data_IF_132479585262
#
_entry.id   IF_132479585262
#
_cell.length_a   1.000
_cell.length_b   1.000
_cell.length_c   1.000
_cell.angle_alpha   90.00
_cell.angle_beta   90.00
_cell.angle_gamma   90.00
#
_symmetry.space_group_name_H-M   'P 1'
#
loop_
_entity.id
_entity.type
_entity.pdbx_description
1 polymer ?
#
# COMPACT_ATOMS: atom_id res chain seq x y z
N UNK A 1 -48.01 -65.10 14.59
CA UNK A 1 -48.40 -66.28 13.71
C UNK A 1 -46.93 -66.02 12.92
N UNK A 2 -45.66 -66.97 12.97
CA UNK A 2 -44.70 -67.72 11.98
C UNK A 2 -44.04 -66.62 11.00
N UNK A 3 -42.76 -66.80 10.81
CA UNK A 3 -41.77 -67.61 11.02
C UNK A 3 -40.40 -66.81 10.15
N UNK A 4 -39.44 -67.17 10.89
CA UNK A 4 -38.15 -67.22 10.98
C UNK A 4 -37.69 -67.60 9.14
N UNK A 5 -36.90 -67.08 8.13
CA UNK A 5 -35.55 -67.80 8.29
C UNK A 5 -34.48 -67.21 8.19
N UNK A 6 -33.37 -67.42 8.96
CA UNK A 6 -31.86 -67.28 8.62
C UNK A 6 -31.05 -67.64 7.10
N UNK A 7 -30.31 -67.03 6.50
CA UNK A 7 -29.47 -67.83 5.99
C UNK A 7 -28.14 -66.70 5.78
N UNK A 8 -26.88 -67.50 6.64
CA UNK A 8 -25.80 -67.21 6.28
C UNK A 8 -25.00 -67.66 5.12
N UNK A 9 -24.07 -66.62 4.71
CA UNK A 9 -23.01 -67.55 4.29
C UNK A 9 -21.84 -65.90 3.90
N UNK A 10 -20.96 -65.92 4.83
CA UNK A 10 -19.74 -66.54 4.60
C UNK A 10 -18.89 -65.82 3.44
N UNK A 11 -17.59 -64.94 3.99
CA UNK A 11 -16.37 -64.49 3.82
C UNK A 11 -15.97 -64.56 2.62
N UNK A 12 -15.16 -63.31 2.67
CA UNK A 12 -14.51 -63.24 1.83
C UNK A 12 -13.19 -62.03 2.36
N UNK A 13 -12.26 -62.07 2.90
CA UNK A 13 -11.54 -61.15 3.26
C UNK A 13 -10.52 -60.75 1.92
N UNK A 14 -10.46 -59.45 1.63
CA UNK A 14 -9.13 -59.31 0.28
C UNK A 14 -9.12 -57.77 1.02
N UNK A 15 -7.58 -58.20 1.80
CA UNK A 15 -6.99 -57.24 2.18
C UNK A 15 -6.32 -56.46 1.29
N UNK A 16 -7.41 -55.32 0.69
CA UNK A 16 -5.87 -53.91 -0.22
C UNK A 16 -5.44 -53.37 0.50
N UNK A 17 -4.39 -53.86 0.89
CA UNK A 17 -3.04 -52.84 1.43
C UNK A 17 -3.11 -51.61 0.54
N UNK A 18 -3.59 -50.61 0.31
CA UNK A 18 -3.43 -49.16 -0.46
C UNK A 18 -2.28 -48.81 0.06
N UNK A 19 -0.64 -48.65 -0.10
CA UNK A 19 0.33 -47.94 0.45
C UNK A 19 0.20 -46.55 -0.17
N UNK A 20 -0.63 -45.54 0.18
CA UNK A 20 -1.25 -44.54 0.31
C UNK A 20 0.65 -43.73 0.80
N UNK A 21 1.38 -43.90 -0.57
CA UNK A 21 3.04 -42.94 -0.99
C UNK A 21 2.30 -41.65 -0.11
N UNK A 22 2.00 -40.75 0.69
CA UNK A 22 1.70 -39.31 1.41
C UNK A 22 3.39 -39.15 1.19
N UNK A 23 3.83 -38.60 -0.56
CA UNK A 23 4.74 -37.52 -0.50
C UNK A 23 4.16 -36.53 -0.12
N UNK A 24 5.11 -36.59 1.45
CA UNK A 24 5.04 -35.28 2.34
C UNK A 24 5.80 -34.45 1.28
N UNK A 25 5.20 -33.43 0.19
CA UNK A 25 5.63 -32.13 -0.08
C UNK A 25 6.17 -31.10 1.26
N UNK A 26 7.49 -31.18 1.46
CA UNK A 26 7.94 -30.60 2.89
C UNK A 26 8.32 -28.95 2.59
N UNK A 27 6.48 -28.46 2.33
CA UNK A 27 6.12 -27.26 2.58
C UNK A 27 7.67 -26.24 3.10
N UNK A 28 8.45 -25.88 2.60
CA UNK A 28 9.67 -25.18 3.30
C UNK A 28 9.13 -23.97 3.85
N UNK A 29 9.34 -24.39 5.12
CA UNK A 29 9.01 -23.18 6.41
C UNK A 29 9.54 -21.51 5.53
N UNK A 30 8.92 -20.69 5.20
CA UNK A 30 8.71 -19.70 4.41
C UNK A 30 9.83 -18.90 5.52
N UNK A 31 9.79 -19.01 6.49
CA UNK A 31 10.59 -18.45 7.64
C UNK A 31 12.15 -18.97 7.75
N UNK A 32 12.47 -20.03 6.74
CA UNK A 32 13.58 -20.74 6.86
C UNK A 32 14.04 -20.02 5.17
N UNK A 33 13.18 -20.10 4.64
CA UNK A 33 13.31 -19.28 3.45
C UNK A 33 14.31 -18.00 2.85
N UNK A 34 13.79 -17.44 3.82
CA UNK A 34 14.13 -16.05 4.29
C UNK A 34 15.33 -15.31 4.72
N UNK A 35 15.42 -16.84 5.83
CA UNK A 35 16.99 -16.31 6.19
C UNK A 35 18.26 -16.92 5.31
N UNK A 36 17.78 -17.65 4.31
CA UNK A 36 19.11 -17.94 3.35
C UNK A 36 19.00 -17.69 2.09
N UNK A 37 17.64 -16.60 1.63
CA UNK A 37 18.01 -16.07 0.77
C UNK A 37 16.36 -15.15 0.41
N UNK A 38 16.90 -13.86 0.52
CA UNK A 38 15.77 -12.62 0.16
C UNK A 38 15.66 -12.36 -1.72
N UNK A 39 14.25 -12.69 -2.14
CA UNK A 39 13.92 -12.47 -3.20
C UNK A 39 12.88 -11.37 -3.15
N UNK A 40 12.70 -11.02 -4.04
CA UNK A 40 12.20 -9.25 -4.24
C UNK A 40 10.58 -9.71 -4.54
N UNK A 41 10.11 -10.40 -5.16
CA UNK A 41 8.99 -10.61 -5.58
C UNK A 41 7.86 -11.46 -4.80
N UNK A 42 8.71 -12.63 -4.23
CA UNK A 42 8.57 -13.20 -2.82
C UNK A 42 8.08 -12.13 -1.87
N UNK A 43 8.73 -11.53 -1.15
CA UNK A 43 8.57 -10.26 -0.39
C UNK A 43 7.08 -9.24 -0.49
N UNK A 44 6.88 -9.00 -2.20
CA UNK A 44 5.87 -8.40 -2.22
C UNK A 44 4.45 -9.09 -2.28
N UNK A 45 4.77 -10.40 -2.69
CA UNK A 45 3.49 -11.77 -2.28
C UNK A 45 2.88 -11.33 -0.80
N UNK A 46 4.29 -11.57 -0.23
CA UNK A 46 3.99 -11.73 1.36
C UNK A 46 3.30 -10.61 1.98
N UNK A 47 4.08 -9.57 2.10
CA UNK A 47 3.31 -8.17 1.99
C UNK A 47 2.28 -7.75 1.55
N UNK A 48 2.09 -7.91 0.34
CA UNK A 48 0.22 -8.44 -0.03
C UNK A 48 -0.48 -8.75 0.77
N UNK A 49 -0.38 -9.93 1.19
CA UNK A 49 -0.88 -11.10 1.77
C UNK A 49 -1.27 -10.53 3.31
N UNK A 50 -0.24 -10.28 3.94
CA UNK A 50 0.04 -10.32 5.57
C UNK A 50 -0.28 -8.63 6.40
N UNK A 51 0.17 -7.65 5.33
CA UNK A 51 0.32 -6.22 5.66
C UNK A 51 -1.11 -6.11 6.38
N UNK A 52 -1.11 -5.46 7.48
CA UNK A 52 -2.71 -4.62 7.84
C UNK A 52 -3.39 -3.87 7.34
N UNK A 53 -2.21 -2.61 7.38
CA UNK A 53 -2.89 -1.67 6.30
C UNK A 53 -3.74 -1.69 4.83
N UNK A 54 -3.20 -3.25 3.77
CA UNK A 54 -4.37 -3.40 3.09
C UNK A 54 -5.27 -4.39 3.63
N UNK A 55 -5.07 -5.11 5.06
CA UNK A 55 -6.19 -5.89 5.21
C UNK A 55 -7.56 -4.95 5.40
N UNK A 56 -7.09 -3.90 6.37
CA UNK A 56 -8.01 -2.55 7.08
C UNK A 56 -8.88 -1.75 5.45
N UNK A 57 -7.54 -1.53 4.55
CA UNK A 57 -8.00 -0.97 3.31
C UNK A 57 -9.38 -1.99 2.34
N UNK A 58 -9.26 -2.84 2.69
CA UNK A 58 -10.09 -4.33 2.02
C UNK A 58 -11.59 -4.35 3.08
N UNK A 59 -11.19 -3.61 4.63
CA UNK A 59 -12.05 -4.14 5.24
C UNK A 59 -13.00 -2.83 4.74
N UNK A 60 -12.59 -1.80 4.47
CA UNK A 60 -13.40 -0.21 3.89
C UNK A 60 -13.88 -0.44 2.85
N UNK A 61 -12.94 -1.30 1.91
CA UNK A 61 -14.03 -1.61 0.66
C UNK A 61 -15.17 -2.76 0.84
N UNK A 62 -15.45 -3.85 1.33
CA UNK A 62 -16.14 -4.29 2.17
C UNK A 62 -17.55 -3.89 2.85
N UNK A 63 -17.17 -2.50 3.39
CA UNK A 63 -18.13 -1.90 4.29
C UNK A 63 -18.62 -0.85 3.13
N UNK A 64 -17.87 -0.85 2.58
CA UNK A 64 -18.45 0.34 1.25
C UNK A 64 -19.51 -0.29 0.39
N UNK A 65 -19.34 -1.80 -0.01
CA UNK A 65 -20.43 -2.33 -1.03
C UNK A 65 -21.03 -2.63 0.11
N UNK A 66 -21.20 -3.01 1.31
CA UNK A 66 -22.26 -3.67 2.27
C UNK A 66 -22.91 -2.43 1.85
N UNK A 67 -22.53 -1.28 2.27
CA UNK A 67 -23.74 0.12 1.89
C UNK A 67 -24.69 0.23 0.46
N UNK A 68 -24.11 -0.81 -0.13
CA UNK A 68 -24.99 -0.90 -1.80
C UNK A 68 -26.53 -1.60 -0.93
N UNK A 69 -26.54 -2.23 -0.43
CA UNK A 69 -27.88 -2.51 -0.03
C UNK A 69 -28.62 -1.68 0.99
N UNK A 70 -27.58 -1.52 2.10
CA UNK A 70 -28.52 -0.34 2.76
C UNK A 70 -29.46 0.42 1.96
N UNK A 71 -28.61 1.31 1.10
CA UNK A 71 -29.30 2.35 0.51
C UNK A 71 -30.38 1.77 -0.22
N UNK A 72 -30.43 0.97 -0.89
CA UNK A 72 -31.34 -0.51 -1.95
C UNK A 72 -32.86 -0.17 -1.24
N UNK A 73 -32.55 -0.61 -0.12
CA UNK A 73 -33.88 -1.13 1.09
C UNK A 73 -34.59 0.34 0.75
N UNK A 74 -35.93 -0.20 1.36
CA UNK A 74 -37.18 0.56 1.50
C UNK A 74 -36.67 0.92 3.49
N UNK A 75 -37.11 2.25 3.94
CA UNK A 75 -36.78 2.55 5.08
C UNK A 75 -38.02 1.96 5.67
N UNK A 76 -37.75 1.47 7.18
CA UNK A 76 -38.21 0.57 7.89
C UNK A 76 -39.83 1.20 7.96
N UNK A 77 -40.39 0.07 8.37
CA UNK A 77 -41.80 0.51 8.61
C UNK A 77 -42.12 1.08 10.08
N UNK A 78 -42.95 1.99 10.07
CA UNK A 78 -42.97 2.86 11.06
C UNK A 78 -44.24 2.50 12.19
N UNK A 79 -44.21 1.77 13.28
CA UNK A 79 -45.28 1.54 14.17
C UNK A 79 -45.61 2.83 15.27
N UNK A 80 -46.73 3.53 14.69
CA UNK A 80 -47.60 4.69 15.91
C UNK A 80 -48.63 4.44 16.32
N UNK A 81 -48.90 4.78 17.83
CA UNK A 81 -49.40 4.66 18.53
C UNK A 81 -50.07 5.95 19.17
N UNK A 82 -51.05 6.46 18.97
CA UNK A 82 -51.47 7.75 19.38
C UNK A 82 -52.92 7.78 20.38
N UNK A 83 -52.74 9.10 21.20
CA UNK A 83 -53.72 8.77 21.79
C UNK A 83 -55.03 10.14 21.44
N UNK A 84 -55.44 10.10 21.49
CA UNK A 84 -56.78 11.14 21.38
C UNK A 84 -57.65 11.66 22.46
N UNK A 85 -57.53 12.65 22.29
CA UNK A 85 -58.42 13.60 23.76
C UNK A 85 -58.48 12.47 24.95
N UNK A 86 -56.54 12.63 25.53
CA UNK A 86 -56.72 12.24 26.86
C UNK A 86 -56.78 13.49 27.80
N UNK A 87 -57.37 13.22 28.90
CA UNK A 87 -57.89 14.12 29.72
C UNK A 87 -56.43 14.91 30.36
N UNK A 88 -56.44 15.66 31.30
CA UNK A 88 -55.43 16.91 31.56
C UNK A 88 -54.80 16.08 32.81
N UNK A 89 -55.10 15.26 33.33
CA UNK A 89 -54.47 14.11 34.17
C UNK A 89 -53.46 13.46 33.40
N UNK A 90 -53.25 13.35 32.20
CA UNK A 90 -52.38 12.48 31.25
C UNK A 90 -52.56 10.69 31.52
N UNK A 91 -53.90 10.50 32.39
CA UNK A 91 -54.30 9.23 32.16
C UNK A 91 -54.50 8.67 30.66
N UNK A 92 -53.89 8.26 30.45
CA UNK A 92 -53.48 7.51 28.78
C UNK A 92 -54.59 6.88 28.43
N UNK A 93 -54.76 5.76 29.52
CA UNK A 93 -55.69 4.93 29.60
C UNK A 93 -57.71 5.43 29.95
N UNK A 94 -57.48 6.77 29.70
CA UNK A 94 -58.93 7.14 29.72
C UNK A 94 -59.19 7.99 28.32
N UNK A 95 -58.01 7.97 27.51
CA UNK A 95 -58.91 8.85 26.36
C UNK A 95 -59.99 8.00 25.24
N UNK A 96 -60.45 8.78 24.64
CA UNK A 96 -61.57 8.58 23.62
C UNK A 96 -60.95 7.36 22.85
N UNK A 97 -59.61 7.28 22.27
CA UNK A 97 -59.76 7.13 20.87
C UNK A 97 -57.94 6.54 21.32
N UNK A 98 -57.82 5.54 20.87
CA UNK A 98 -56.15 5.01 21.05
C UNK A 98 -56.25 4.44 19.25
N UNK A 99 -55.61 5.24 18.45
CA UNK A 99 -54.96 4.74 16.99
C UNK A 99 -53.68 3.90 17.34
N UNK A 100 -53.61 2.66 16.54
CA UNK A 100 -52.34 1.82 16.08
C UNK A 100 -52.39 2.12 15.01
N UNK A 101 -51.39 2.33 14.48
CA UNK A 101 -51.16 2.70 12.83
C UNK A 101 -49.44 1.88 12.37
N UNK A 102 -49.37 1.30 11.12
CA UNK A 102 -48.36 1.20 10.54
C UNK A 102 -48.78 1.65 9.29
N UNK A 103 -46.87 2.34 9.11
CA UNK A 103 -47.05 2.75 7.73
C UNK A 103 -45.41 2.73 7.34
N UNK A 104 -45.49 2.25 5.93
CA UNK A 104 -44.36 2.41 4.95
C UNK A 104 -44.21 3.88 4.10
N UNK A 105 -42.93 4.40 4.06
CA UNK A 105 -42.74 5.16 3.54
C UNK A 105 -42.40 4.58 1.82
N UNK A 106 -42.72 4.60 0.91
CA UNK A 106 -42.55 4.37 -0.73
C UNK A 106 -41.89 5.42 -1.24
N UNK A 107 -40.50 5.78 -1.97
CA UNK A 107 -39.49 6.87 -2.22
C UNK A 107 -40.12 6.61 -3.74
N UNK A 108 -40.41 7.80 -4.60
CA UNK A 108 -40.28 7.82 -6.21
C UNK A 108 -39.66 7.07 -6.57
N UNK A 109 -40.55 5.87 -7.67
CA UNK A 109 -39.78 5.33 -8.63
C UNK A 109 -38.64 5.39 -9.20
N UNK A 110 -37.40 5.20 -9.14
CA UNK A 110 -36.05 5.53 -9.36
C UNK A 110 -35.11 6.04 -8.60
N UNK A 111 -35.46 6.81 -7.05
CA UNK A 111 -34.50 7.15 -6.64
C UNK A 111 -33.58 6.25 -5.51
N UNK A 112 -34.12 4.79 -5.23
CA UNK A 112 -33.69 3.91 -4.83
C UNK A 112 -32.37 3.15 -5.72
N UNK A 113 -32.96 3.04 -6.74
CA UNK A 113 -32.02 3.09 -8.11
C UNK A 113 -30.85 3.85 -8.43
N UNK A 114 -31.34 4.64 -8.07
CA UNK A 114 -30.09 6.23 -8.13
C UNK A 114 -29.25 5.99 -6.71
N UNK A 115 -29.82 6.15 -5.75
CA UNK A 115 -29.00 6.00 -4.32
C UNK A 115 -27.90 4.77 -4.86
N UNK A 116 -28.89 3.46 -5.32
CA UNK A 116 -28.07 2.33 -5.52
C UNK A 116 -26.79 2.39 -6.65
N UNK A 117 -26.91 3.30 -7.50
CA UNK A 117 -25.86 3.47 -8.24
C UNK A 117 -24.91 4.77 -7.77
N UNK A 118 -24.81 5.35 -6.94
CA UNK A 118 -24.27 6.28 -6.47
C UNK A 118 -23.31 5.97 -4.99
N UNK A 119 -24.03 5.00 -4.30
CA UNK A 119 -22.80 3.96 -3.97
C UNK A 119 -22.43 3.20 -4.04
N UNK A 120 -22.98 2.46 -5.72
CA UNK A 120 -22.06 1.38 -6.12
C UNK A 120 -20.59 2.15 -6.41
N UNK A 121 -20.66 3.24 -7.38
CA UNK A 121 -19.55 4.16 -7.26
C UNK A 121 -18.50 4.62 -6.31
N UNK A 122 -19.26 4.64 -5.51
CA UNK A 122 -18.52 4.64 -3.86
C UNK A 122 -17.81 3.50 -3.46
N UNK A 123 -18.28 2.33 -3.60
CA UNK A 123 -17.87 1.10 -3.65
C UNK A 123 -17.00 1.16 -4.57
N UNK A 124 -16.83 1.19 -5.86
CA UNK A 124 -15.63 1.20 -7.26
C UNK A 124 -14.51 2.05 -6.78
N UNK A 125 -14.71 3.42 -6.23
CA UNK A 125 -13.78 4.35 -5.43
C UNK A 125 -12.73 3.68 -4.24
N UNK A 126 -13.46 2.86 -3.66
CA UNK A 126 -13.31 2.44 -2.18
C UNK A 126 -12.29 1.54 -2.56
N UNK A 127 -12.51 0.37 -3.45
CA UNK A 127 -11.69 -1.05 -4.69
C UNK A 127 -10.23 0.18 -4.71
N UNK A 128 -10.40 1.44 -5.85
CA UNK A 128 -9.46 2.03 -6.79
C UNK A 128 -8.46 2.20 -5.35
N UNK A 129 -8.93 2.95 -3.88
CA UNK A 129 -8.16 2.91 -2.97
C UNK A 129 -7.53 2.30 -2.60
N UNK A 130 -7.91 0.94 -2.33
CA UNK A 130 -6.70 0.00 -1.99
C UNK A 130 -5.65 -0.49 -2.68
N UNK A 131 -6.06 -0.36 -4.43
CA UNK A 131 -5.65 -0.59 -5.05
C UNK A 131 -4.30 0.36 -5.21
N UNK A 132 -4.53 1.92 -4.90
CA UNK A 132 -3.35 2.22 -4.73
C UNK A 132 -2.49 2.52 -3.64
N UNK A 133 -3.42 1.96 -2.03
CA UNK A 133 -2.33 0.85 -1.23
C UNK A 133 -1.38 0.05 -1.53
N UNK A 134 -1.75 -0.72 -1.99
CA UNK A 134 -1.58 -1.93 -2.85
C UNK A 134 0.26 -1.49 -3.39
N UNK A 135 -0.65 -0.16 -4.42
CA UNK A 135 0.97 0.22 -5.22
C UNK A 135 1.81 1.01 -4.11
N UNK A 136 1.43 1.20 -2.97
CA UNK A 136 2.49 2.37 -2.07
C UNK A 136 2.91 1.32 -1.14
N UNK A 137 2.36 0.67 -1.23
CA UNK A 137 3.03 -0.65 -0.15
C UNK A 137 4.19 -1.46 -0.82
N UNK A 138 4.45 -1.59 -2.40
CA UNK A 138 5.15 -2.33 -2.89
C UNK A 138 5.69 -1.19 -3.65
N UNK A 139 6.15 0.17 -3.57
CA UNK A 139 7.20 0.89 -3.52
C UNK A 139 8.20 0.97 -1.98
N UNK A 140 7.34 1.51 -0.95
CA UNK A 140 7.81 1.03 0.28
C UNK A 140 8.73 -0.01 0.38
N UNK A 141 8.35 -0.99 0.09
CA UNK A 141 8.52 -3.10 0.25
C UNK A 141 10.19 -2.48 -0.75
N UNK A 142 10.25 -1.81 -1.79
CA UNK A 142 11.20 -2.13 -2.96
C UNK A 142 12.38 -1.06 -2.32
N UNK A 143 12.08 -0.15 -2.08
CA UNK A 143 12.64 1.05 -1.30
C UNK A 143 13.79 0.28 -0.14
N UNK A 144 12.76 -0.15 0.79
CA UNK A 144 13.86 -0.74 2.09
C UNK A 144 14.16 -2.19 1.73
N UNK A 145 14.35 -2.75 0.97
CA UNK A 145 14.80 -3.56 0.36
C UNK A 145 15.85 -2.90 0.18
N UNK A 146 16.05 -1.92 -1.00
CA UNK A 146 17.69 -1.46 -1.33
C UNK A 146 18.36 -0.79 -0.27
N UNK A 147 17.70 -0.26 0.45
CA UNK A 147 18.44 0.56 1.81
C UNK A 147 18.76 -0.67 2.56
N UNK A 148 18.02 -1.90 2.70
CA UNK A 148 18.65 -2.54 3.38
C UNK A 148 20.20 -3.63 2.65
N UNK A 149 20.52 -3.86 0.77
CA UNK A 149 21.36 -3.64 0.13
C UNK A 149 21.99 -3.12 0.61
N UNK A 150 22.00 -1.74 0.43
CA UNK A 150 22.86 -0.31 0.96
C UNK A 150 23.60 -0.50 1.92
N UNK A 151 22.74 -0.94 2.98
CA UNK A 151 23.60 -0.88 4.46
C UNK A 151 24.69 -2.23 5.03
N UNK A 152 24.03 -3.36 4.07
CA UNK A 152 24.79 -4.73 4.00
C UNK A 152 26.35 -4.42 3.50
N UNK A 153 26.28 -3.70 2.11
CA UNK A 153 27.46 -2.97 1.18
C UNK A 153 28.20 -2.72 1.53
N UNK A 154 27.80 -1.26 3.06
CA UNK A 154 28.38 -0.48 3.25
C UNK A 154 29.10 -0.88 4.48
N UNK A 155 28.83 -1.73 5.05
CA UNK A 155 29.38 -2.99 6.09
C UNK A 155 30.32 -3.64 5.49
N UNK A 156 29.98 -3.89 4.47
CA UNK A 156 31.27 -4.98 3.63
C UNK A 156 32.59 -4.27 3.32
N UNK A 157 31.90 -3.25 2.27
CA UNK A 157 33.07 -2.19 1.88
C UNK A 157 34.19 -1.64 3.42
N UNK A 158 33.26 -1.42 4.36
CA UNK A 158 33.69 -0.73 5.55
C UNK A 158 34.63 -1.99 6.19
N UNK A 159 34.50 -2.93 6.27
CA UNK A 159 35.14 -4.66 6.83
C UNK A 159 36.35 -4.78 5.85
N UNK A 160 36.60 -4.55 4.63
CA UNK A 160 37.35 -4.58 3.82
C UNK A 160 38.33 -3.72 3.98
N UNK A 161 38.15 -2.21 3.96
CA UNK A 161 39.00 -0.71 4.37
C UNK A 161 39.54 -0.99 5.95
N UNK A 162 38.78 -1.88 7.23
CA UNK A 162 39.46 -2.44 8.83
C UNK A 162 40.58 -3.51 8.05
N UNK A 163 40.27 -4.39 7.44
CA UNK A 163 41.71 -4.82 7.35
C UNK A 163 42.69 -4.85 6.17
N UNK A 164 42.23 -3.74 5.35
CA UNK A 164 43.57 -3.44 4.64
C UNK A 164 44.21 -2.34 5.46
N UNK A 165 43.54 -1.68 6.32
CA UNK A 165 44.14 -0.66 6.91
C UNK A 165 45.30 -1.10 8.18
N UNK A 166 44.50 -2.30 8.77
CA UNK A 166 45.59 -3.35 9.66
C UNK A 166 46.60 -3.85 8.94
N UNK A 167 46.80 -3.98 7.63
CA UNK A 167 47.98 -4.99 7.04
C UNK A 167 48.84 -3.34 6.98
N UNK A 168 48.65 -2.13 6.56
CA UNK A 168 48.86 -0.83 6.64
C UNK A 168 49.45 -0.67 7.51
N UNK A 169 48.77 -0.76 8.75
CA UNK A 169 49.46 -0.42 10.08
C UNK A 169 50.84 -1.53 10.56
N UNK A 170 50.86 -2.20 10.42
CA UNK A 170 51.97 -3.46 10.58
C UNK A 170 53.18 -3.15 9.78
N UNK A 171 52.89 -2.67 8.22
CA UNK A 171 54.00 -2.21 7.22
C UNK A 171 54.42 -1.31 8.25
N UNK A 172 53.98 0.00 8.66
CA UNK A 172 54.13 1.21 9.00
C UNK A 172 55.09 0.97 10.50
N UNK A 173 54.41 0.18 11.22
CA UNK A 173 54.88 -0.25 12.64
C UNK A 173 56.34 -1.03 12.73
N UNK A 174 56.42 -1.57 10.88
CA UNK A 174 57.69 -2.70 11.39
C UNK A 174 58.60 -1.47 10.01
N UNK A 175 58.49 -0.51 9.74
CA UNK A 175 59.22 0.61 9.03
C UNK A 175 59.59 1.29 10.51
N UNK A 176 59.15 1.43 10.93
CA UNK A 176 59.38 2.64 12.44
C UNK A 176 60.49 1.90 13.07
N UNK A 177 59.89 0.43 13.38
CA UNK A 177 61.05 -0.39 14.35
C UNK A 177 62.37 -0.18 13.61
N UNK A 178 62.21 -0.52 12.38
CA UNK A 178 63.49 -0.44 11.21
C UNK A 178 64.43 0.62 11.39
N UNK A 179 64.15 2.16 12.07
CA UNK A 179 64.50 3.42 11.89
C UNK A 179 63.96 3.51 10.06
N UNK A 180 63.04 3.33 9.61
CA UNK A 180 62.92 3.59 8.26
C UNK A 180 61.60 4.56 8.13
N UNK A 181 60.95 4.70 9.32
CA UNK A 181 59.86 5.35 9.28
C UNK A 181 59.24 6.40 10.53
N UNK A 182 58.43 7.12 10.10
CA UNK A 182 58.35 7.98 11.41
C UNK A 182 56.86 7.57 12.27
N UNK A 183 57.31 7.81 13.54
CA UNK A 183 56.15 7.58 15.00
C UNK A 183 55.18 8.05 14.05
N UNK A 184 55.01 9.43 13.52
CA UNK A 184 53.97 10.03 13.46
C UNK A 184 53.12 9.33 12.81
N UNK A 185 53.16 8.25 11.75
CA UNK A 185 52.50 7.92 10.22
C UNK A 185 51.72 5.99 11.38
N UNK A 186 52.91 5.67 12.37
CA UNK A 186 52.44 4.72 13.26
C UNK A 186 50.92 5.20 13.95
N UNK A 187 51.06 6.31 14.46
CA UNK A 187 49.99 7.14 15.25
C UNK A 187 48.95 7.10 14.38
N UNK A 188 49.29 7.71 13.50
CA UNK A 188 47.93 8.23 12.30
C UNK A 188 47.38 7.01 11.40
N UNK A 189 47.67 5.82 11.25
CA UNK A 189 47.48 4.72 11.14
C UNK A 189 46.57 4.00 12.47
N UNK A 190 46.59 4.26 13.49
CA UNK A 190 46.29 3.80 14.64
C UNK A 190 44.91 4.53 14.59
N UNK A 191 44.58 5.87 14.70
CA UNK A 191 44.03 7.07 14.59
C UNK A 191 43.13 6.87 13.76
N UNK A 192 43.41 6.23 12.47
CA UNK A 192 42.55 6.11 11.42
C UNK A 192 41.51 4.49 11.73
N UNK A 193 42.10 3.71 11.86
CA UNK A 193 41.93 2.13 12.13
C UNK A 193 40.89 2.36 13.62
N UNK A 194 41.03 3.55 14.26
CA UNK A 194 39.93 4.18 15.57
C UNK A 194 38.81 4.61 14.96
N UNK A 195 39.17 5.75 14.07
CA UNK A 195 37.84 6.01 13.34
C UNK A 195 37.01 4.88 12.94
N UNK A 196 37.25 4.10 11.64
CA UNK A 196 37.25 3.41 11.15
C UNK A 196 35.80 2.40 12.19
N UNK A 197 36.85 1.73 13.18
CA UNK A 197 36.01 1.47 14.68
C UNK A 197 34.82 1.83 15.23
N UNK A 198 34.97 2.95 15.01
CA UNK A 198 33.67 4.10 15.52
C UNK A 198 32.83 4.21 14.72
N UNK A 199 33.08 4.04 13.21
CA UNK A 199 31.86 4.44 12.26
C UNK A 199 31.10 3.15 12.05
N UNK A 200 31.59 1.46 12.32
CA UNK A 200 31.43 0.71 12.09
C UNK A 200 29.51 0.65 13.33
N UNK A 201 29.27 0.91 14.29
CA UNK A 201 28.06 0.52 15.12
C UNK A 201 27.20 1.74 14.69
N UNK A 202 27.44 2.67 13.68
CA UNK A 202 26.66 3.63 12.93
C UNK A 202 26.01 2.94 11.66
N UNK A 203 26.72 2.04 11.38
CA UNK A 203 26.62 1.12 9.79
C UNK A 203 25.59 -0.12 10.43
N UNK A 204 26.09 -0.57 11.47
CA UNK A 204 25.38 -2.02 11.65
C UNK A 204 23.94 -1.15 12.52
N UNK A 205 23.55 0.02 13.06
CA UNK A 205 22.57 0.37 13.63
C UNK A 205 21.58 0.63 11.95
N UNK A 206 22.65 1.18 10.65
CA UNK A 206 21.16 1.55 9.71
C UNK A 206 20.82 -0.02 9.01
N UNK A 207 21.80 -1.13 8.94
CA UNK A 207 21.58 -2.19 8.80
C UNK A 207 20.09 -2.62 9.41
N UNK A 208 19.99 -2.65 10.53
CA UNK A 208 19.02 -2.86 12.27
C UNK A 208 17.58 -2.22 11.41
N UNK A 209 17.77 -0.79 11.62
CA UNK A 209 16.75 0.05 11.31
C UNK A 209 15.98 -0.57 9.62
N UNK A 210 16.67 -0.30 8.94
CA UNK A 210 16.58 -1.23 7.10
C UNK A 210 15.24 -2.56 7.76
N UNK A 211 16.60 -3.30 8.14
CA UNK A 211 15.90 -5.15 8.55
C UNK A 211 14.48 -4.42 9.43
N UNK A 212 14.03 -4.06 10.59
CA UNK A 212 12.98 -3.88 11.26
C UNK A 212 12.33 -2.92 10.88
N UNK A 213 12.13 -2.29 9.58
CA UNK A 213 11.29 -1.51 8.52
C UNK A 213 10.48 -2.50 7.78
N UNK A 214 11.66 -3.64 7.25
CA UNK A 214 11.83 -4.34 6.31
C UNK A 214 10.31 -5.35 6.74
N UNK A 215 10.69 -6.05 8.03
CA UNK A 215 10.30 -6.93 8.90
C UNK A 215 8.68 -6.77 9.56
N UNK A 216 8.29 -5.00 9.69
CA UNK A 216 7.51 -3.91 9.44
C UNK A 216 6.45 -3.70 8.78
N UNK A 217 7.05 -4.12 7.39
CA UNK A 217 6.13 -4.08 6.05
C UNK A 217 5.59 -5.25 5.78
N UNK A 218 6.35 -6.56 6.45
CA UNK A 218 5.48 -7.68 6.21
C UNK A 218 4.92 -8.39 7.16
N UNK A 219 4.82 -7.59 8.59
CA UNK A 219 4.30 -8.07 9.68
C UNK A 219 4.67 -9.33 10.17
N UNK A 220 6.14 -9.17 10.61
CA UNK A 220 7.06 -9.79 11.22
C UNK A 220 7.19 -9.20 12.26
N UNK A 221 8.34 -9.85 13.32
CA UNK A 221 8.98 -9.59 14.32
C UNK A 221 9.93 -8.49 13.87
N UNK A 222 9.80 -7.50 14.35
CA UNK A 222 11.07 -6.35 14.23
C UNK A 222 12.57 -6.82 13.93
N UNK A 223 12.92 -8.08 14.58
CA UNK A 223 14.07 -8.69 15.16
C UNK A 223 14.07 -9.33 14.22
N UNK A 224 13.80 -10.38 13.26
CA UNK A 224 13.62 -11.32 12.83
C UNK A 224 14.42 -11.33 11.67
N UNK A 225 15.38 -12.12 11.62
CA UNK A 225 16.76 -12.14 10.92
C UNK A 225 16.58 -12.91 9.43
N UNK A 226 17.16 -11.68 8.39
CA UNK A 226 17.08 -11.69 7.14
C UNK A 226 17.95 -11.84 6.37
N UNK A 227 18.05 -12.50 5.27
CA UNK A 227 19.28 -12.80 4.38
C UNK A 227 19.84 -11.35 3.56
N UNK A 228 20.97 -10.63 3.43
CA UNK A 228 21.08 -9.93 2.88
C UNK A 228 20.53 -9.93 1.49
N UNK A 229 19.93 -8.96 0.77
CA UNK A 229 19.44 -8.50 -0.56
C UNK A 229 19.95 -9.04 -1.47
N UNK A 230 19.54 -9.29 -3.09
CA UNK A 230 20.15 -9.53 -3.81
C UNK A 230 20.62 -7.85 -4.34
N UNK A 231 22.08 -7.80 -5.40
CA UNK A 231 22.32 -6.59 -5.75
C UNK A 231 21.38 -6.06 -6.97
N UNK A 232 20.82 -4.92 -7.13
CA UNK A 232 20.11 -4.40 -8.46
C UNK A 232 20.38 -4.76 -9.28
N UNK A 233 19.98 -5.29 -10.40
CA UNK A 233 20.31 -5.11 -12.03
C UNK A 233 20.61 -3.92 -12.49
N UNK A 234 22.05 -4.33 -13.17
CA UNK A 234 22.67 -2.96 -14.14
C UNK A 234 21.61 -3.02 -15.37
N UNK A 235 21.04 -2.87 -15.40
CA UNK A 235 20.02 -3.03 -16.79
C UNK A 235 19.52 -1.36 -16.86
N UNK A 236 19.56 -0.54 -18.35
CA UNK A 236 18.88 0.69 -18.48
C UNK A 236 17.91 0.95 -18.71
N UNK A 237 17.09 1.84 -17.91
CA UNK A 237 15.90 1.84 -18.29
C UNK A 237 15.22 2.60 -19.86
N UNK A 238 14.84 2.26 -20.50
CA UNK A 238 14.98 2.99 -22.05
C UNK A 238 13.24 3.12 -22.54
N UNK A 239 12.20 3.57 -21.60
CA UNK A 239 10.94 3.15 -22.00
C UNK A 239 10.88 4.93 -22.37
N UNK A 240 9.97 4.48 -23.29
CA UNK A 240 9.17 6.07 -23.72
C UNK A 240 8.19 7.18 -23.12
N UNK A 241 8.52 8.30 -23.00
CA UNK A 241 7.98 9.30 -22.00
C UNK A 241 6.39 8.88 -22.07
N UNK A 242 5.94 8.92 -23.61
CA UNK A 242 4.14 9.20 -24.15
C UNK A 242 3.57 7.46 -23.36
N UNK A 243 4.67 6.00 -23.67
CA UNK A 243 4.29 5.23 -23.62
C UNK A 243 4.21 5.00 -21.80
N UNK A 244 4.95 5.83 -21.30
CA UNK A 244 4.48 5.62 -19.80
C UNK A 244 3.69 6.49 -18.89
N UNK A 245 2.82 7.80 -20.13
CA UNK A 245 1.66 8.46 -19.94
C UNK A 245 0.54 7.65 -19.84
N UNK A 246 0.63 7.30 -21.52
CA UNK A 246 -0.85 5.99 -21.73
C UNK A 246 -0.94 5.54 -21.27
N UNK A 247 0.23 4.34 -20.55
CA UNK A 247 0.44 3.24 -19.27
C UNK A 247 -0.59 3.80 -17.99
N UNK A 248 -0.35 4.92 -17.65
CA UNK A 248 -0.55 5.18 -16.14
C UNK A 248 -2.35 6.24 -16.53
N UNK A 249 -2.66 6.43 -17.62
CA UNK A 249 -3.87 6.58 -17.84
C UNK A 249 -4.74 5.48 -17.68
N UNK A 250 -4.48 4.02 -18.18
CA UNK A 250 -5.47 3.41 -18.21
C UNK A 250 -4.52 2.27 -16.27
N UNK A 251 -3.88 2.43 -15.97
CA UNK A 251 -3.27 1.47 -14.85
C UNK A 251 -4.01 2.38 -13.36
N UNK A 252 -3.33 3.39 -13.31
CA UNK A 252 -2.73 4.40 -11.69
C UNK A 252 -4.60 4.42 -11.53
N UNK A 253 -4.43 3.94 -10.40
CA UNK A 253 -5.75 3.75 -9.22
C UNK A 253 -6.45 4.90 -9.43
N UNK A 254 -5.52 5.95 -8.58
CA UNK A 254 -5.74 7.49 -8.40
C UNK A 254 -7.10 7.71 -9.53
N UNK A 255 -6.50 7.67 -10.52
CA UNK A 255 -7.00 8.22 -11.91
C UNK A 255 -8.08 7.31 -12.33
N UNK A 256 -8.27 6.27 -11.98
CA UNK A 256 -9.52 5.61 -12.01
C UNK A 256 -10.70 5.99 -11.11
N UNK A 257 -10.37 5.84 -9.64
CA UNK A 257 -11.14 6.93 -8.69
C UNK A 257 -11.48 8.07 -8.96
N UNK A 258 -10.54 8.86 -9.90
CA UNK A 258 -11.62 10.41 -10.02
C UNK A 258 -12.49 10.40 -10.84
N UNK A 259 -11.99 9.73 -12.31
CA UNK A 259 -13.22 9.44 -13.13
C UNK A 259 -14.51 8.92 -12.47
N UNK A 260 -14.52 7.54 -11.26
CA UNK A 260 -15.66 7.07 -10.99
C UNK A 260 -15.80 8.02 -9.65
N UNK A 261 -15.32 9.26 -9.57
CA UNK A 261 -16.10 10.28 -8.87
C UNK A 261 -17.04 11.04 -9.67
N UNK A 262 -16.39 11.46 -10.93
CA UNK A 262 -17.01 12.64 -11.70
C UNK A 262 -18.25 11.58 -12.21
N UNK A 263 -18.17 10.06 -12.34
CA UNK A 263 -19.87 9.49 -12.58
C UNK A 263 -20.61 9.69 -11.24
N UNK A 264 -20.31 9.41 -9.91
CA UNK A 264 -20.45 9.11 -8.95
C UNK A 264 -21.61 10.56 -8.82
N UNK A 265 -21.04 11.68 -8.95
CA UNK A 265 -21.70 12.99 -8.55
C UNK A 265 -22.40 13.37 -9.61
N UNK A 266 -22.39 12.87 -11.53
CA UNK A 266 -23.52 13.07 -12.32
C UNK A 266 -24.62 12.02 -12.17
N UNK A 267 -24.10 11.30 -11.28
CA UNK A 267 -25.52 10.22 -10.66
C UNK A 267 -26.02 11.17 -9.22
N UNK A 268 -25.71 11.49 -8.57
CA UNK A 268 -26.12 12.00 -7.56
C UNK A 268 -27.18 13.71 -7.68
N UNK A 269 -26.42 13.91 -9.17
CA UNK A 269 -26.94 15.69 -10.28
C UNK A 269 -28.51 14.49 -10.35
N UNK A 270 -28.22 13.56 -11.14
CA UNK A 270 -30.01 12.67 -11.31
C UNK A 270 -30.43 12.31 -10.16
N UNK A 271 -29.96 12.47 -9.01
CA UNK A 271 -30.96 11.93 -7.84
C UNK A 271 -31.24 13.24 -7.40
N UNK A 272 -30.91 14.77 -7.47
CA UNK A 272 -30.75 15.55 -6.80
C UNK A 272 -32.34 16.65 -7.82
N UNK A 273 -32.53 16.24 -9.39
CA UNK A 273 -33.51 16.03 -10.55
C UNK A 273 -34.63 15.24 -9.33
N UNK A 274 -34.12 14.03 -9.12
CA UNK A 274 -35.43 13.13 -9.18
C UNK A 274 -36.28 13.71 -7.61
N UNK A 275 -35.37 14.75 -6.46
CA UNK A 275 -35.78 14.80 -5.19
C UNK A 275 -37.42 15.62 -5.88
N UNK A 276 -37.42 16.45 -7.01
CA UNK A 276 -38.59 17.08 -6.87
C UNK A 276 -40.13 15.89 -7.41
N UNK A 277 -39.34 14.83 -7.88
CA UNK A 277 -41.19 13.82 -7.56
C UNK A 277 -41.32 13.36 -5.64
N UNK A 278 -42.43 13.44 -5.42
CA UNK A 278 -43.27 12.79 -4.42
C UNK A 278 -42.64 11.78 -4.06
N UNK A 279 -42.54 11.63 -2.62
CA UNK A 279 -42.81 10.28 -2.13
C UNK A 279 -44.05 9.85 -1.42
N UNK A 280 -44.42 8.64 -1.28
CA UNK A 280 -45.46 8.33 -1.14
C UNK A 280 -45.21 7.67 0.35
N UNK A 281 -46.18 7.85 1.41
CA UNK A 281 -46.55 7.04 2.80
C UNK A 281 -47.65 6.68 2.89
N UNK A 282 -47.55 5.09 2.64
CA UNK A 282 -49.13 4.39 2.83
C UNK A 282 -49.31 3.45 4.39
N UNK A 283 -50.18 3.70 5.36
CA UNK A 283 -50.23 3.56 6.16
C UNK A 283 -51.39 2.88 6.31
N UNK A 284 -51.72 1.54 7.39
CA UNK A 284 -53.40 1.38 8.23
C UNK A 284 -53.24 1.64 9.19
N UNK A 285 -54.69 1.82 10.40
CA UNK A 285 -54.73 2.12 11.08
C UNK A 285 -55.54 1.92 11.54
N UNK A 286 -55.60 0.80 13.21
CA UNK A 286 -56.83 0.54 13.96
C UNK A 286 -56.97 1.69 15.11
N UNK A 287 -58.64 1.74 14.91
CA UNK A 287 -59.15 2.63 15.51
C UNK A 287 -59.46 2.11 16.95
N UNK A 288 -59.25 2.26 17.63
CA UNK A 288 -59.49 1.49 19.30
C UNK A 288 -60.82 3.00 20.14
N UNK A 289 -62.13 3.06 20.23
CA UNK A 289 -63.27 3.80 20.15
C UNK A 289 -63.53 3.13 21.41
N UNK A 290 -63.59 4.03 22.90
CA UNK A 290 -64.53 3.39 23.98
C UNK A 290 -65.66 3.70 24.00
N UNK A 291 -66.49 4.80 23.33
CA UNK A 291 -67.65 5.26 23.06
C UNK A 291 -68.54 4.49 21.49
N UNK A 292 -67.68 4.22 20.94
CA UNK A 292 -68.15 4.19 19.26
C UNK A 292 -67.43 2.29 19.13
N UNK A 293 -68.30 2.22 17.81
CA UNK A 293 -67.39 0.84 17.53
C UNK A 293 -66.03 0.77 16.83
N UNK A 294 -65.10 -0.42 17.10
CA UNK A 294 -63.67 0.24 16.43
C UNK A 294 -63.66 -0.12 15.33
N UNK A 295 -62.91 0.58 14.27
CA UNK A 295 -62.59 0.32 13.02
C UNK A 295 -61.11 0.46 12.30
N UNK A 296 -61.07 0.15 11.28
CA UNK A 296 -59.78 0.85 10.36
C UNK A 296 -59.79 1.38 9.47
N UNK A 297 -58.69 2.34 9.29
CA UNK A 297 -58.44 3.69 8.41
C UNK A 297 -57.36 3.16 7.24
N UNK A 298 -57.09 3.94 6.10
CA UNK A 298 -55.60 3.95 5.72
C UNK A 298 -55.33 5.12 5.25
N UNK A 299 -54.20 5.39 5.53
CA UNK A 299 -53.94 6.59 5.25
C UNK A 299 -53.04 6.78 3.98
N UNK A 300 -52.88 7.85 3.41
CA UNK A 300 -51.88 7.91 2.08
C UNK A 300 -51.81 9.49 3.03
N UNK A 301 -50.46 9.70 2.42
CA UNK A 301 -49.97 10.79 2.79
C UNK A 301 -48.72 11.11 1.29
N UNK A 302 -48.39 12.28 1.10
CA UNK A 302 -47.40 12.74 -0.12
C UNK A 302 -46.55 13.67 0.34
N UNK A 303 -45.36 13.70 0.50
CA UNK A 303 -44.57 15.49 0.52
C UNK A 303 -44.85 16.25 -0.85
N UNK A 304 -44.97 17.41 -0.73
CA UNK A 304 -45.32 18.39 -1.97
C UNK A 304 -43.43 19.31 -2.02
N UNK A 305 -42.92 18.53 -2.94
CA UNK A 305 -41.56 18.95 -3.02
C UNK A 305 -41.64 20.45 -4.29
N UNK A 306 -43.10 20.56 -5.11
CA UNK A 306 -43.20 21.69 -5.96
C UNK A 306 -43.80 22.90 -5.76
N UNK A 307 -44.23 23.02 -3.65
CA UNK A 307 -44.67 23.92 -3.29
C UNK A 307 -44.06 25.51 -3.20
N UNK A 308 -44.46 26.04 -3.79
CA UNK A 308 -43.91 27.89 -3.93
C UNK A 308 -42.14 27.97 -2.77
N UNK A 309 -43.15 27.65 -1.77
CA UNK A 309 -41.76 28.01 -0.80
C UNK A 309 -41.17 26.96 -0.72
N UNK A 310 -41.00 25.29 -1.11
CA UNK A 310 -39.85 24.41 -0.88
C UNK A 310 -38.78 24.16 -2.02
N UNK A 311 -39.56 24.65 -3.48
CA UNK A 311 -38.88 24.97 -4.51
C UNK A 311 -37.47 25.25 -4.61
N UNK A 312 -37.06 26.52 -3.80
CA UNK A 312 -35.73 27.09 -3.86
C UNK A 312 -34.88 26.24 -3.46
N UNK A 313 -35.06 25.24 -2.48
CA UNK A 313 -34.18 23.90 -1.47
C UNK A 313 -33.85 22.94 -2.45
N UNK A 314 -34.93 22.79 -3.87
CA UNK A 314 -34.34 21.56 -4.77
C UNK A 314 -33.37 22.44 -5.95
N UNK A 315 -33.83 23.27 -6.11
CA UNK A 315 -33.19 24.21 -7.30
C UNK A 315 -31.91 24.77 -6.21
N UNK A 316 -31.45 24.53 -5.13
CA UNK A 316 -30.32 25.34 -4.70
C UNK A 316 -29.69 23.50 -4.24
N UNK A 317 -30.08 22.49 -4.40
CA UNK A 317 -29.38 20.69 -4.51
C UNK A 317 -29.06 20.31 -5.80
N UNK A 318 -29.85 20.93 -6.59
CA UNK A 318 -29.59 20.69 -8.26
C UNK A 318 -28.11 21.40 -8.47
N UNK A 319 -28.56 22.63 -8.25
CA UNK A 319 -27.15 23.67 -8.76
C UNK A 319 -25.91 23.28 -7.89
N UNK A 320 -25.99 22.98 -6.22
CA UNK A 320 -24.92 22.15 -5.74
C UNK A 320 -24.04 21.16 -6.17
N UNK A 321 -25.10 19.83 -6.64
CA UNK A 321 -24.52 18.70 -7.37
C UNK A 321 -24.36 18.83 -8.43
N UNK A 322 -24.27 20.26 -9.41
CA UNK A 322 -23.67 20.33 -10.65
C UNK A 322 -22.63 20.85 -10.18
N UNK A 323 -21.93 21.75 -9.34
CA UNK A 323 -20.80 22.72 -9.01
C UNK A 323 -20.20 21.40 -8.16
N UNK A 324 -20.72 20.06 -7.71
CA UNK A 324 -19.75 18.94 -7.64
C UNK A 324 -19.41 18.03 -8.39
N UNK A 325 -20.08 17.87 -9.71
CA UNK A 325 -19.69 17.92 -10.68
C UNK A 325 -18.27 18.27 -11.53
N UNK A 326 -18.74 19.61 -11.45
CA UNK A 326 -17.44 20.62 -11.86
C UNK A 326 -16.38 20.96 -10.67
N UNK A 327 -16.26 20.83 -9.98
CA UNK A 327 -15.37 20.51 -9.22
C UNK A 327 -14.71 19.03 -9.22
N UNK A 328 -15.45 18.04 -9.31
CA UNK A 328 -14.50 16.62 -9.93
C UNK A 328 -13.65 16.79 -11.04
N UNK A 329 -14.40 17.24 -12.31
CA UNK A 329 -13.62 17.51 -13.47
C UNK A 329 -12.72 17.98 -13.12
N UNK A 330 -12.77 19.15 -12.31
CA UNK A 330 -11.21 19.91 -12.05
C UNK A 330 -10.06 19.23 -11.71
N UNK A 331 -10.82 18.50 -10.08
CA UNK A 331 -9.93 17.94 -9.85
C UNK A 331 -9.21 16.63 -9.98
N UNK A 332 -10.22 15.93 -11.51
CA UNK A 332 -9.51 15.01 -12.30
C UNK A 332 -8.31 15.34 -13.20
N UNK A 333 -8.22 16.61 -13.65
CA UNK A 333 -7.55 17.51 -14.47
C UNK A 333 -6.46 17.90 -13.68
N UNK A 334 -6.06 18.20 -12.09
CA UNK A 334 -5.32 18.33 -11.54
C UNK A 334 -4.84 17.28 -11.20
N UNK A 335 -5.37 16.28 -10.73
CA UNK A 335 -4.72 14.94 -11.06
C UNK A 335 -4.00 14.58 -12.33
N UNK A 336 -4.17 14.87 -13.52
CA UNK A 336 -3.37 13.88 -14.72
C UNK A 336 -2.24 15.40 -14.68
N UNK A 337 -2.73 16.35 -14.76
CA UNK A 337 -1.35 17.27 -15.18
C UNK A 337 -0.19 16.93 -13.96
N UNK A 338 -0.77 16.68 -12.41
CA UNK A 338 0.20 16.31 -12.10
C UNK A 338 0.74 14.79 -11.70
N UNK A 339 -0.12 13.95 -12.44
CA UNK A 339 0.39 12.26 -12.75
C UNK A 339 1.36 12.51 -14.44
N UNK A 340 1.29 13.54 -15.11
CA UNK A 340 2.21 13.82 -16.13
C UNK A 340 3.42 14.34 -15.70
N UNK A 341 3.46 15.23 -14.96
CA UNK A 341 4.70 16.08 -13.68
C UNK A 341 5.14 14.92 -13.46
N UNK A 342 5.14 14.51 -12.57
CA UNK A 342 5.56 13.48 -11.64
C UNK A 342 6.54 12.22 -12.66
N UNK A 343 5.52 11.59 -13.70
CA UNK A 343 6.07 10.62 -14.17
C UNK A 343 7.48 11.12 -15.19
N UNK A 344 7.06 12.81 -15.64
CA UNK A 344 8.54 13.32 -16.18
C UNK A 344 9.88 13.37 -15.20
N UNK A 345 9.87 13.90 -14.32
CA UNK A 345 10.68 14.10 -13.17
C UNK A 345 11.21 12.77 -12.59
N UNK A 346 10.17 11.58 -12.21
CA UNK A 346 11.30 10.28 -12.23
C UNK A 346 11.43 10.21 -13.36
N UNK A 347 11.20 9.85 -14.48
CA UNK A 347 12.02 9.65 -15.80
C UNK A 347 13.99 10.32 -15.83
N UNK A 348 13.27 11.54 -15.41
CA UNK A 348 14.46 12.28 -15.57
C UNK A 348 15.73 11.47 -14.04
N UNK A 349 15.01 11.97 -13.19
CA UNK A 349 15.58 11.32 -11.92
C UNK A 349 16.45 9.95 -12.10
N UNK A 350 15.41 9.09 -12.64
CA UNK A 350 16.08 7.33 -12.89
C UNK A 350 17.44 7.54 -14.06
N UNK A 351 17.24 8.06 -15.30
CA UNK A 351 18.27 8.01 -16.09
C UNK A 351 19.30 9.06 -15.45
N UNK A 352 19.35 9.53 -15.07
CA UNK A 352 20.36 10.97 -13.96
C UNK A 352 21.07 9.91 -12.99
N UNK A 353 20.50 9.21 -11.91
CA UNK A 353 20.88 8.03 -11.47
C UNK A 353 21.74 6.94 -12.28
N UNK A 354 20.96 6.30 -13.61
CA UNK A 354 21.92 5.56 -14.02
C UNK A 354 23.04 5.95 -14.71
N UNK A 355 23.14 7.10 -15.33
CA UNK A 355 24.29 8.02 -16.06
C UNK A 355 25.68 8.01 -14.81
N UNK A 356 25.32 8.82 -13.66
CA UNK A 356 25.92 8.58 -12.61
C UNK A 356 26.43 7.13 -12.59
N UNK A 357 25.88 5.87 -12.08
CA UNK A 357 26.07 4.55 -11.63
C UNK A 357 26.93 4.41 -13.20
N UNK A 358 26.44 4.50 -14.05
CA UNK A 358 27.58 4.17 -15.22
C UNK A 358 29.05 5.22 -15.02
N UNK A 359 29.37 6.27 -14.79
CA UNK A 359 30.33 7.18 -14.81
C UNK A 359 31.53 6.49 -13.97
N UNK A 360 30.19 5.97 -13.00
CA UNK A 360 31.68 5.84 -11.33
C UNK A 360 31.98 4.42 -11.81
N UNK A 361 31.21 3.58 -12.71
CA UNK A 361 31.41 2.18 -13.17
C UNK A 361 32.56 2.18 -14.18
N UNK A 362 32.29 2.85 -15.21
CA UNK A 362 33.55 2.73 -16.54
C UNK A 362 34.89 3.98 -16.31
N UNK A 363 34.46 4.69 -15.34
CA UNK A 363 35.77 5.87 -15.47
C UNK A 363 36.44 5.99 -13.82
N UNK A 364 35.48 6.58 -13.07
CA UNK A 364 35.82 6.63 -11.82
C UNK A 364 36.39 5.89 -10.63
N UNK A 365 35.84 4.64 -10.60
CA UNK A 365 35.96 3.49 -9.94
C UNK A 365 37.87 2.81 -10.32
N UNK A 366 37.92 2.94 -12.04
CA UNK A 366 39.24 2.47 -12.18
C UNK A 366 40.03 3.19 -12.20
N UNK A 367 39.92 4.28 -12.46
CA UNK A 367 41.32 5.53 -12.10
C UNK A 367 41.43 5.48 -10.50
N UNK A 368 40.09 5.53 -9.87
CA UNK A 368 40.81 5.48 -8.24
C UNK A 368 41.55 4.87 -7.92
N UNK A 369 41.27 3.15 -8.30
CA UNK A 369 41.33 2.04 -8.01
C UNK A 369 42.90 1.90 -8.46
N UNK A 370 43.58 2.25 -9.88
CA UNK A 370 44.72 2.60 -9.85
C UNK A 370 45.67 3.67 -9.31
N UNK A 371 45.16 4.59 -9.30
CA UNK A 371 45.52 5.75 -7.86
C UNK A 371 45.90 5.02 -6.69
N UNK A 372 44.95 4.30 -5.92
CA UNK A 372 45.82 3.74 -4.81
C UNK A 372 46.57 2.36 -5.28
N UNK A 373 46.50 1.65 -6.24
CA UNK A 373 47.55 0.46 -6.49
C UNK A 373 49.13 2.09 -6.60
N UNK A 374 49.51 2.51 -7.35
CA UNK A 374 50.28 3.90 -7.45
C UNK A 374 50.57 4.34 -6.03
N UNK A 375 50.13 4.50 -5.42
CA UNK A 375 49.85 5.03 -4.04
C UNK A 375 51.08 4.08 -3.01
N UNK A 376 50.27 2.87 -3.40
CA UNK A 376 50.82 1.70 -2.67
C UNK A 376 51.83 1.22 -2.91
N UNK A 377 52.26 1.25 -4.16
CA UNK A 377 53.68 1.14 -4.82
C UNK A 377 54.86 2.29 -4.83
N UNK A 378 54.08 3.36 -4.31
CA UNK A 378 55.01 4.41 -4.01
C UNK A 378 55.15 4.36 -2.36
N UNK A 379 54.60 4.09 -1.48
CA UNK A 379 54.94 3.83 -0.37
C UNK A 379 55.73 2.92 0.15
N UNK A 380 55.49 1.85 -0.70
CA UNK A 380 56.43 0.78 -0.56
C UNK A 380 57.89 0.75 -0.42
N UNK A 381 58.08 1.89 -1.85
CA UNK A 381 59.18 2.36 -2.34
C UNK A 381 59.87 3.60 -1.49
N UNK A 382 59.44 4.04 -0.71
CA UNK A 382 59.55 5.46 0.01
C UNK A 382 59.42 6.72 -0.77
N UNK A 383 58.51 6.76 -2.14
CA UNK A 383 58.72 7.58 -3.05
C UNK A 383 56.63 8.67 -2.42
N UNK A 384 55.84 8.37 -1.96
CA UNK A 384 55.21 8.61 -1.41
C UNK A 384 54.65 8.28 -0.07
N UNK A 385 54.32 9.40 0.72
CA UNK A 385 54.07 9.59 2.72
C UNK A 385 52.62 8.60 2.54
N UNK A 386 52.89 8.47 3.83
CA UNK A 386 51.48 7.49 4.41
C UNK A 386 50.32 7.96 4.36
N UNK A 387 50.07 9.86 4.45
CA UNK A 387 49.21 10.64 4.17
C UNK A 387 48.07 10.02 2.58
N UNK A 388 49.13 9.93 1.64
CA UNK A 388 48.84 9.91 0.57
C UNK A 388 48.07 8.82 -0.19
N UNK A 389 48.42 7.76 0.43
CA UNK A 389 47.76 6.21 0.88
C UNK A 389 46.87 5.97 1.20
N UNK A 390 46.60 7.02 2.21
CA UNK A 390 45.58 7.05 3.15
C UNK A 390 44.38 7.66 2.02
N UNK A 391 44.67 8.45 1.92
CA UNK A 391 43.52 9.33 0.92
C UNK A 391 43.02 8.86 -0.24
N UNK A 392 44.21 7.98 -1.31
CA UNK A 392 43.80 7.68 -2.08
C UNK A 392 42.94 6.57 -1.48
N UNK A 393 43.33 5.51 -0.71
CA UNK A 393 42.02 4.30 -0.33
C UNK A 393 40.81 4.84 0.18
N UNK A 394 40.75 6.06 1.11
CA UNK A 394 39.32 6.48 1.18
C UNK A 394 38.50 7.13 -0.18
N UNK A 395 39.18 7.72 -0.68
CA UNK A 395 38.62 8.84 -2.19
C UNK A 395 37.95 7.04 -2.66
N UNK A 396 38.73 5.84 -2.68
CA UNK A 396 38.17 4.63 -4.00
C UNK A 396 37.35 4.18 -3.08
N UNK A 397 37.25 3.95 -1.92
CA UNK A 397 36.28 3.53 -1.22
C UNK A 397 35.32 4.06 -1.01
N UNK A 398 35.02 5.22 -0.82
CA UNK A 398 34.04 6.76 -0.91
C UNK A 398 33.22 6.43 -2.38
N UNK A 399 34.08 6.01 -3.47
CA UNK A 399 33.16 6.35 -4.95
C UNK A 399 32.50 4.90 -4.89
N UNK A 400 33.26 3.69 -4.62
CA UNK A 400 32.47 2.55 -4.54
C UNK A 400 31.02 2.75 -3.37
N UNK A 401 31.06 3.41 -2.37
CA UNK A 401 29.73 3.25 -1.92
C UNK A 401 29.18 4.53 -2.70
N UNK A 402 29.72 5.50 -3.55
CA UNK A 402 28.66 6.20 -4.41
C UNK A 402 28.07 5.50 -5.17
N UNK A 403 28.61 4.52 -6.01
CA UNK A 403 28.50 3.90 -7.22
C UNK A 403 27.15 3.00 -6.62
N UNK A 404 26.89 2.88 -5.57
CA UNK A 404 25.87 1.62 -4.95
C UNK A 404 24.86 2.62 -4.74
N UNK A 405 25.47 3.52 -4.19
CA UNK A 405 24.62 4.30 -3.71
C UNK A 405 23.48 5.11 -4.81
N UNK A 406 23.76 5.15 -6.04
CA UNK A 406 23.52 5.80 -7.24
C UNK A 406 22.69 4.90 -8.08
N UNK A 407 23.24 3.61 -7.80
CA UNK A 407 22.23 2.25 -7.97
C UNK A 407 21.00 2.13 -7.48
N UNK A 408 21.21 2.30 -6.07
CA UNK A 408 20.49 2.34 -5.02
C UNK A 408 18.89 3.27 -5.07
N UNK A 409 19.72 4.42 -5.53
CA UNK A 409 18.96 5.53 -6.14
C UNK A 409 18.22 5.33 -7.12
N UNK A 410 18.54 4.88 -8.37
CA UNK A 410 17.95 4.30 -9.38
C UNK A 410 16.57 3.76 -9.14
N UNK A 411 17.15 2.37 -8.37
CA UNK A 411 15.72 1.73 -8.02
C UNK A 411 14.29 2.35 -7.46
N UNK A 412 14.85 2.93 -6.10
CA UNK A 412 14.10 4.07 -5.60
C UNK A 412 12.97 4.78 -6.34
N UNK A 413 13.47 5.54 -7.22
CA UNK A 413 13.03 6.07 -8.84
C UNK A 413 12.31 5.32 -9.42
N UNK A 414 12.75 3.87 -9.74
CA UNK A 414 12.03 3.44 -10.30
C UNK A 414 10.77 2.66 -9.68
N UNK A 415 10.96 2.33 -8.62
CA UNK A 415 9.80 1.87 -7.89
C UNK A 415 8.55 3.03 -7.11
N UNK A 416 9.05 4.38 -7.32
CA UNK A 416 8.54 5.38 -7.27
C UNK A 416 7.26 5.62 -8.54
N UNK A 417 8.52 5.76 -9.71
CA UNK A 417 7.66 5.54 -11.10
C UNK A 417 6.40 4.66 -11.28
N UNK A 418 6.80 3.28 -10.96
CA UNK A 418 5.86 1.88 -11.15
C UNK A 418 4.49 2.30 -10.08
N UNK A 419 5.15 2.97 -8.75
CA UNK A 419 3.57 3.33 -7.75
C UNK A 419 2.56 4.76 -8.77
N UNK A 420 3.48 5.56 -8.96
CA UNK A 420 3.06 6.23 -10.01
C UNK A 420 1.87 6.49 -11.28
N UNK A 421 2.74 5.17 -12.19
CA UNK A 421 1.71 4.70 -13.39
C UNK A 421 0.94 3.43 -12.95
N UNK A 422 1.41 2.70 -11.44
CA UNK A 422 0.02 1.95 -11.08
C UNK A 422 0.26 0.51 -11.77
N UNK A 423 1.58 0.51 -12.78
CA UNK A 423 1.89 -1.09 -13.11
C UNK A 423 3.49 -1.17 -12.78
N UNK A 424 3.81 -2.52 -13.05
CA UNK A 424 5.32 -2.82 -13.05
C UNK A 424 5.65 -2.59 -14.07
N UNK A 425 6.85 -2.00 -14.29
CA UNK A 425 7.63 -1.88 -15.72
C UNK A 425 8.79 -2.28 -15.65
N UNK A 426 9.14 -3.58 -14.91
CA UNK A 426 10.00 -4.22 -15.16
C UNK A 426 9.30 -5.67 -15.32
N UNK A 427 9.28 -5.90 -17.06
CA UNK A 427 8.33 -7.41 -17.43
C UNK A 427 8.82 -8.89 -16.53
N UNK A 428 9.05 -9.18 -15.22
CA UNK A 428 9.09 -9.84 -14.55
C UNK A 428 7.48 -10.03 -13.56
N UNK A 429 6.60 -10.57 -14.37
CA UNK A 429 5.56 -11.14 -13.96
C UNK A 429 5.74 -12.84 -13.60
#
# INVERSE_FOLDING_TARGET
MRRNRRCQCVTVASVLVMFFSSALSRAQDPDSVLRNRLVLPELVQEALARNPEIGAARKQWDAAANRITQVRSLDDPTLSVQWWNAPESFNLARSENTLIGLSQKFPFPGKLALKEQVASRSADMTEQAVRAKERDLIARLKQTYYDLFLAHKAIQIHHEQIDLLKQFFEITNAKFRAGKGSQVDVLKAQIELSTLHQQLPVLEQRRDTAQGKLNMLLDRDPRFPLAPPQEPREERFDQDLEDLYRAATTARPELKAADLAIQRNEQSRVLALREYYPDINLGVQRFQNYQAPNGFGAVVSINLPFAFWTKPKYDAGVQEAAAAVAAARAEHRTLENLTRFQIRDLLAKVRASWEVAVLYRTTVLPQAEQGVEAARAGYRTGRTGFLDLIEADRAWRGFQLEYYRALVEREHRLAELEQVIGADLNGNS
#
